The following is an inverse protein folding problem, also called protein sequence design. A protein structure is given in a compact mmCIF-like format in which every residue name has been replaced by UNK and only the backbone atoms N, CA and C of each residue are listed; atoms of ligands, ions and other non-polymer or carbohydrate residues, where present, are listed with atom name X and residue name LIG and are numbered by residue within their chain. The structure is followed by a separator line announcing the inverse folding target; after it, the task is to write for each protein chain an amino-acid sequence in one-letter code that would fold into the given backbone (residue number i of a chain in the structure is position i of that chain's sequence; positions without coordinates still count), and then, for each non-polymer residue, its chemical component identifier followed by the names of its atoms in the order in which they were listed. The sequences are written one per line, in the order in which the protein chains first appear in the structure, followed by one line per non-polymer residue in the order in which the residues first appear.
data_IF_595869137845
#
_entry.id   IF_595869137845
#
_cell.length_a   1.000
_cell.length_b   1.000
_cell.length_c   1.000
_cell.angle_alpha   90.00
_cell.angle_beta   90.00
_cell.angle_gamma   90.00
#
_symmetry.space_group_name_H-M   'P 1'
#
loop_
_entity.id
_entity.type
_entity.pdbx_description
1 polymer ?
#
# COMPACT_ATOMS: atom_id res chain seq x y z
N UNK A 1 -46.68 20.64 4.53
CA UNK A 1 -45.47 20.75 3.77
C UNK A 1 -44.52 19.85 4.10
N UNK A 2 -44.09 18.64 3.57
CA UNK A 2 -43.33 17.80 3.72
C UNK A 2 -41.98 18.08 3.95
N UNK A 3 -41.09 17.87 5.06
CA UNK A 3 -39.98 18.18 5.48
C UNK A 3 -39.31 16.90 4.43
N UNK A 4 -37.93 17.99 3.82
CA UNK A 4 -36.86 17.34 2.66
C UNK A 4 -35.91 16.68 3.88
N UNK A 5 -36.11 15.39 3.87
CA UNK A 5 -35.17 14.49 3.99
C UNK A 5 -33.81 14.88 4.17
N UNK A 6 -33.05 16.24 5.14
CA UNK A 6 -31.98 16.01 5.38
C UNK A 6 -30.97 14.80 5.97
N UNK A 7 -30.58 14.55 5.37
CA UNK A 7 -30.04 12.89 5.59
C UNK A 7 -28.81 13.47 7.21
N UNK A 8 -28.97 13.10 8.13
CA UNK A 8 -28.20 13.24 8.82
C UNK A 8 -26.67 13.66 8.79
N UNK A 9 -26.21 14.37 9.17
CA UNK A 9 -24.55 14.12 9.31
C UNK A 9 -24.01 12.72 9.93
N UNK A 10 -22.75 12.07 8.83
CA UNK A 10 -23.00 10.60 9.64
C UNK A 10 -21.97 11.27 11.30
N UNK A 11 -23.24 10.27 12.01
CA UNK A 11 -22.93 10.09 13.27
C UNK A 11 -21.07 10.14 13.71
N UNK A 12 -20.83 11.15 14.37
CA UNK A 12 -19.47 10.79 15.45
C UNK A 12 -18.59 9.47 15.32
N UNK A 13 -19.93 8.44 16.07
CA UNK A 13 -19.30 7.36 15.98
C UNK A 13 -19.42 6.48 15.53
N UNK A 14 -19.84 6.41 13.92
CA UNK A 14 -19.54 6.20 12.54
C UNK A 14 -17.92 6.62 11.94
N UNK A 15 -17.97 7.82 11.75
CA UNK A 15 -16.47 8.65 11.52
C UNK A 15 -15.36 7.74 12.95
N UNK A 16 -15.55 7.63 13.75
CA UNK A 16 -14.70 6.84 14.88
C UNK A 16 -14.52 5.40 14.62
N UNK A 17 -15.85 4.25 14.06
CA UNK A 17 -15.56 3.04 13.88
C UNK A 17 -14.95 3.20 12.35
N UNK A 18 -14.65 4.56 11.17
CA UNK A 18 -14.13 4.05 10.50
C UNK A 18 -12.96 4.36 10.26
N UNK A 19 -12.42 5.07 11.23
CA UNK A 19 -11.21 5.66 11.07
C UNK A 19 -10.40 4.22 11.99
N UNK A 20 -10.68 4.03 13.00
CA UNK A 20 -10.28 2.39 13.88
C UNK A 20 -10.46 1.56 12.96
N UNK A 21 -11.16 1.23 11.66
CA UNK A 21 -10.76 0.23 10.80
C UNK A 21 -9.89 0.63 9.14
N UNK A 22 -9.74 1.84 9.36
CA UNK A 22 -8.58 2.48 8.43
C UNK A 22 -7.21 2.11 9.35
N UNK A 23 -7.33 2.18 10.32
CA UNK A 23 -5.88 1.84 11.15
C UNK A 23 -5.56 0.25 11.30
N UNK A 24 -6.50 -0.33 11.33
CA UNK A 24 -6.25 -2.10 10.84
C UNK A 24 -6.22 -2.26 10.14
N UNK A 25 -6.35 -1.59 8.82
CA UNK A 25 -5.83 -2.08 7.28
C UNK A 25 -4.10 -1.57 7.55
N UNK A 26 -4.02 -0.53 7.89
CA UNK A 26 -2.30 -0.32 7.66
C UNK A 26 -1.77 -1.13 8.47
N UNK A 27 -2.27 -1.71 9.90
CA UNK A 27 -1.39 -2.95 10.32
C UNK A 27 -1.40 -4.12 9.51
N UNK A 28 -2.55 -4.65 8.52
CA UNK A 28 -2.39 -5.56 8.22
C UNK A 28 -1.47 -5.58 6.76
N UNK A 29 -1.73 -4.59 6.44
CA UNK A 29 -0.46 -4.07 5.12
C UNK A 29 0.80 -4.47 5.68
N UNK A 30 0.91 -4.21 6.42
CA UNK A 30 2.48 -3.85 7.25
C UNK A 30 2.98 -6.05 7.59
N UNK A 31 1.81 -6.68 7.97
CA UNK A 31 2.10 -7.99 8.66
C UNK A 31 1.40 -8.43 6.88
N UNK A 32 1.15 -8.41 6.23
CA UNK A 32 1.30 -8.55 4.82
C UNK A 32 2.49 -8.81 4.24
N UNK A 33 3.21 -7.64 4.23
CA UNK A 33 4.34 -7.15 3.80
C UNK A 33 6.06 -7.76 4.02
N UNK A 34 5.38 -8.50 5.51
CA UNK A 34 6.35 -9.16 5.96
C UNK A 34 6.21 -10.71 5.91
N UNK A 35 5.39 -10.98 5.68
CA UNK A 35 4.53 -12.67 5.32
C UNK A 35 4.96 -12.17 3.43
N UNK A 36 4.69 -11.90 2.89
CA UNK A 36 5.59 -12.02 1.84
C UNK A 36 6.91 -11.88 1.53
N UNK A 37 7.58 -11.28 2.33
CA UNK A 37 9.18 -11.57 2.18
C UNK A 37 10.11 -12.74 2.65
N UNK A 38 9.10 -13.63 3.20
CA UNK A 38 9.23 -15.00 3.96
C UNK A 38 9.03 -15.74 2.54
N UNK A 39 8.46 -15.31 1.61
CA UNK A 39 8.01 -16.52 0.44
C UNK A 39 9.07 -16.28 -0.42
N UNK A 40 9.64 -14.80 -0.90
CA UNK A 40 10.36 -14.54 -1.62
C UNK A 40 12.35 -15.26 -1.05
N UNK A 41 11.96 -15.67 0.00
CA UNK A 41 13.53 -15.76 0.02
C UNK A 41 13.82 -17.53 0.12
N UNK A 42 12.48 -18.22 -0.15
CA UNK A 42 12.61 -19.36 -0.20
C UNK A 42 12.35 -19.98 -2.14
N UNK A 43 12.31 -18.72 -3.00
CA UNK A 43 12.17 -19.75 -4.02
C UNK A 43 13.78 -19.68 -4.54
N UNK A 44 14.06 -21.00 -5.27
CA UNK A 44 15.56 -21.17 -5.53
C UNK A 44 15.83 -21.04 -7.10
N UNK A 45 16.91 -20.38 -7.20
CA UNK A 45 17.34 -19.51 -8.68
C UNK A 45 17.26 -20.73 -10.02
N UNK A 46 16.56 -22.19 -9.94
CA UNK A 46 16.35 -23.06 -10.76
C UNK A 46 15.11 -22.75 -10.91
N UNK A 47 13.74 -22.22 -10.16
CA UNK A 47 12.52 -21.67 -10.13
C UNK A 47 12.66 -21.03 -11.20
N UNK A 48 13.38 -20.16 -11.23
CA UNK A 48 12.96 -18.89 -12.32
C UNK A 48 13.18 -18.92 -13.47
N UNK A 49 13.24 -20.26 -14.36
CA UNK A 49 13.14 -20.76 -16.02
C UNK A 49 11.35 -20.31 -16.27
N UNK A 50 11.50 -19.73 -17.24
CA UNK A 50 9.94 -18.62 -17.54
C UNK A 50 8.49 -19.56 -17.97
N UNK A 51 9.11 -20.93 -18.04
CA UNK A 51 8.42 -21.77 -19.27
C UNK A 51 7.43 -22.48 -18.51
N UNK A 52 7.38 -22.59 -17.01
CA UNK A 52 6.18 -23.40 -16.19
C UNK A 52 4.88 -22.33 -15.92
N UNK A 53 3.78 -22.43 -16.49
CA UNK A 53 2.27 -21.82 -15.80
C UNK A 53 2.17 -21.57 -14.75
N UNK A 54 2.46 -22.54 -13.63
CA UNK A 54 2.45 -22.21 -11.78
C UNK A 54 3.10 -20.91 -11.60
N UNK A 55 4.33 -20.38 -12.71
CA UNK A 55 4.40 -19.25 -12.44
C UNK A 55 4.08 -17.43 -12.73
N UNK A 56 3.13 -18.26 -13.23
CA UNK A 56 2.59 -16.74 -13.93
C UNK A 56 1.08 -16.49 -13.31
N UNK A 57 0.63 -17.13 -12.35
CA UNK A 57 -0.58 -16.95 -11.43
C UNK A 57 0.06 -16.59 -10.07
N UNK A 58 1.45 -16.53 -9.91
CA UNK A 58 1.84 -15.22 -8.68
C UNK A 58 2.28 -14.32 -8.85
N UNK A 59 2.91 -14.13 -10.20
CA UNK A 59 3.29 -12.73 -10.57
C UNK A 59 2.52 -11.77 -10.74
N UNK A 60 0.82 -12.65 -11.14
CA UNK A 60 0.00 -11.92 -12.11
C UNK A 60 -0.95 -11.20 -10.33
N UNK A 61 -0.84 -12.59 -9.56
CA UNK A 61 -1.51 -11.94 -8.06
C UNK A 61 -0.87 -11.52 -7.13
N UNK A 62 0.50 -11.02 -7.69
CA UNK A 62 1.21 -10.06 -6.96
C UNK A 62 1.31 -8.89 -7.62
N UNK A 63 1.02 -8.80 -8.87
CA UNK A 63 0.81 -7.57 -9.63
C UNK A 63 -0.73 -6.71 -9.36
N UNK A 64 -1.22 -7.71 -9.36
CA UNK A 64 -2.86 -7.37 -8.37
C UNK A 64 -2.67 -6.73 -7.28
N UNK A 65 -2.24 -7.15 -6.59
CA UNK A 65 -2.07 -7.26 -5.19
C UNK A 65 -1.60 -5.73 -5.30
N UNK A 66 0.05 -5.53 -5.35
CA UNK A 66 0.26 -4.12 -5.44
C UNK A 66 -0.40 -3.43 -6.15
N UNK A 67 -1.17 -3.37 -7.45
CA UNK A 67 -1.94 -1.87 -8.13
C UNK A 67 -2.85 -1.52 -7.26
N UNK A 68 -3.59 -2.76 -5.99
CA UNK A 68 -4.87 -2.68 -5.34
C UNK A 68 -4.22 -1.77 -4.47
N UNK A 69 -2.95 -2.33 -4.01
CA UNK A 69 -1.95 -1.14 -2.44
C UNK A 69 -2.06 -0.14 -2.94
N UNK A 70 -1.37 0.13 -4.19
CA UNK A 70 -0.94 1.97 -4.71
C UNK A 70 -2.54 1.99 -4.99
N UNK A 71 -3.43 1.93 -5.30
CA UNK A 71 -5.17 1.98 -5.51
C UNK A 71 -5.42 2.93 -3.99
N UNK A 72 -5.55 1.87 -3.14
CA UNK A 72 -5.68 1.76 -1.59
C UNK A 72 -5.17 3.48 -1.14
N UNK A 73 -3.84 3.35 -1.48
CA UNK A 73 -3.12 4.81 -0.92
C UNK A 73 -3.12 5.81 -1.71
N UNK A 74 -3.62 6.08 -3.19
CA UNK A 74 -3.91 6.86 -3.80
C UNK A 74 -5.74 7.45 -3.49
N UNK A 75 -5.99 6.75 -3.14
CA UNK A 75 -7.96 6.63 -2.50
C UNK A 75 -8.15 6.42 -0.98
N UNK A 76 -7.30 6.59 0.06
CA UNK A 76 -7.33 6.52 1.65
C UNK A 76 -8.65 6.95 2.01
N UNK A 77 -9.76 7.63 1.40
CA UNK A 77 -11.11 7.91 1.78
C UNK A 77 -12.16 6.63 1.55
N UNK A 78 -11.39 5.22 1.08
CA UNK A 78 -12.58 3.98 0.82
C UNK A 78 -13.23 3.77 -0.57
N UNK A 79 -13.13 2.58 -0.68
CA UNK A 79 -14.44 2.44 -2.57
C UNK A 79 -15.60 2.32 -1.20
N UNK A 80 -16.92 2.90 -2.22
CA UNK A 80 -17.80 2.73 -2.01
C UNK A 80 -18.69 3.80 -0.63
N UNK A 81 -17.42 5.09 -0.32
CA UNK A 81 -18.33 5.77 0.71
C UNK A 81 -18.93 6.98 0.01
N UNK A 82 -20.00 7.69 0.29
CA UNK A 82 -20.39 8.60 -0.26
C UNK A 82 -19.63 9.93 -0.11
N UNK A 83 -19.80 11.25 -0.85
CA UNK A 83 -19.55 11.92 -0.90
C UNK A 83 -18.73 12.67 0.21
N UNK A 84 -19.79 13.17 0.85
CA UNK A 84 -19.33 13.60 2.13
C UNK A 84 -18.74 13.26 3.27
N UNK A 85 -18.78 11.66 3.45
CA UNK A 85 -17.86 10.75 4.10
C UNK A 85 -16.62 11.00 3.55
N UNK A 86 -16.58 11.09 2.65
CA UNK A 86 -15.16 10.91 1.87
C UNK A 86 -14.48 12.48 2.21
N UNK A 87 -15.22 13.38 2.20
CA UNK A 87 -14.67 14.73 1.82
C UNK A 87 -14.40 14.90 3.65
N UNK A 88 -15.00 14.57 4.82
CA UNK A 88 -14.49 14.61 6.08
C UNK A 88 -13.36 13.75 6.03
N UNK A 89 -13.46 13.05 5.79
CA UNK A 89 -12.20 11.65 6.10
C UNK A 89 -11.03 12.01 4.71
N UNK A 90 -11.02 12.59 3.96
CA UNK A 90 -9.73 13.50 3.43
C UNK A 90 -9.58 14.77 3.62
N UNK A 91 -9.68 15.39 4.72
CA UNK A 91 -9.30 16.32 5.60
C UNK A 91 -7.99 17.04 5.24
N UNK A 92 -7.52 18.31 5.55
CA UNK A 92 -5.96 18.67 4.86
C UNK A 92 -4.87 17.88 5.15
N UNK A 93 -5.16 17.29 6.57
CA UNK A 93 -3.92 16.16 7.14
C UNK A 93 -3.65 15.32 6.90
N UNK A 94 -4.92 14.75 6.29
CA UNK A 94 -4.72 12.90 5.35
C UNK A 94 -4.30 13.04 4.14
N UNK A 95 -4.48 14.35 3.60
CA UNK A 95 -4.14 14.75 2.32
C UNK A 95 -2.78 14.84 3.04
N UNK A 96 -2.28 15.64 3.09
CA UNK A 96 -0.76 15.89 3.75
C UNK A 96 0.22 14.29 4.13
N UNK A 97 -0.41 13.52 5.24
CA UNK A 97 0.59 12.10 5.31
C UNK A 97 0.24 11.32 4.16
N UNK A 98 -0.56 11.52 3.24
CA UNK A 98 -0.38 10.57 1.61
C UNK A 98 0.65 11.61 1.05
N UNK A 99 0.88 12.59 1.11
CA UNK A 99 1.72 13.42 0.14
C UNK A 99 3.47 13.19 1.04
N UNK A 100 3.61 12.88 1.96
CA UNK A 100 4.67 12.69 2.55
C UNK A 100 4.95 10.65 2.46
N UNK A 101 3.75 9.80 2.55
CA UNK A 101 3.56 9.00 2.09
C UNK A 101 4.30 8.45 1.27
N UNK A 102 3.73 9.09 -0.19
CA UNK A 102 4.50 8.95 -1.25
C UNK A 102 5.58 9.26 -1.69
N UNK A 103 6.36 10.76 -0.87
CA UNK A 103 7.55 11.18 -0.81
C UNK A 103 8.49 10.13 -0.16
N UNK A 104 8.06 9.69 0.92
CA UNK A 104 9.03 8.35 1.69
C UNK A 104 8.95 6.87 1.06
N UNK A 105 7.63 6.69 0.12
CA UNK A 105 8.34 5.52 -0.97
C UNK A 105 8.76 5.69 -1.93
N UNK A 106 9.06 7.02 -2.76
CA UNK A 106 9.59 7.10 -3.98
C UNK A 106 10.87 7.41 -3.41
N UNK A 107 11.78 7.61 -2.03
CA UNK A 107 12.53 7.55 -1.65
C UNK A 107 13.07 6.41 -1.51
N UNK A 108 12.30 5.25 -1.29
CA UNK A 108 12.64 4.12 -0.83
C UNK A 108 12.84 2.54 -2.13
N UNK A 109 11.98 3.25 -3.22
CA UNK A 109 11.93 2.39 -4.36
C UNK A 109 13.36 3.01 -4.99
N UNK A 110 13.84 4.51 -4.81
CA UNK A 110 15.10 4.92 -5.74
C UNK A 110 16.23 4.47 -4.64
N UNK A 111 16.32 4.10 -3.77
CA UNK A 111 17.21 3.63 -3.01
C UNK A 111 17.38 2.13 -3.42
N UNK A 112 16.12 1.53 -3.07
CA UNK A 112 16.17 0.03 -3.82
C UNK A 112 16.67 -0.54 -5.16
N UNK A 113 16.26 0.81 -5.86
CA UNK A 113 16.57 0.86 -7.66
C UNK A 113 17.94 0.83 -7.72
N UNK A 114 19.10 1.96 -6.72
CA UNK A 114 20.27 1.51 -6.71
C UNK A 114 21.04 0.74 -5.97
N UNK A 115 21.01 0.06 -5.00
CA UNK A 115 20.98 -1.12 -4.38
C UNK A 115 20.95 -2.10 -5.57
N UNK A 116 19.91 -2.34 -6.47
CA UNK A 116 20.21 -3.61 -7.26
C UNK A 116 21.40 -3.03 -7.92
N UNK A 117 20.96 -1.99 -8.93
CA UNK A 117 22.14 -1.34 -9.52
C UNK A 117 23.61 -2.14 -9.55
N UNK A 118 23.66 -1.37 -8.09
CA UNK A 118 24.92 -1.42 -7.59
C UNK A 118 25.46 -3.15 -7.54
N UNK A 119 24.58 -3.69 -7.10
CA UNK A 119 24.39 -4.91 -7.04
C UNK A 119 24.67 -6.42 -8.14
N UNK A 120 23.95 -5.43 -9.27
CA UNK A 120 23.96 -6.20 -10.79
C UNK A 120 24.99 -6.16 -11.14
N UNK A 121 26.12 -4.95 -10.93
CA UNK A 121 27.87 -5.09 -11.41
C UNK A 121 28.73 -6.27 -10.65
N UNK A 122 28.23 -6.84 -9.65
CA UNK A 122 28.97 -8.11 -9.13
C UNK A 122 27.98 -9.54 -9.18
N UNK A 123 26.67 -9.38 -9.62
CA UNK A 123 26.02 -10.38 -10.03
C UNK A 123 24.97 -10.38 -11.05
N UNK A 124 24.78 -11.34 -11.88
CA UNK A 124 23.86 -11.40 -12.75
C UNK A 124 22.42 -11.41 -12.33
N UNK A 125 21.62 -10.16 -11.79
CA UNK A 125 20.19 -10.48 -11.13
C UNK A 125 18.91 -10.72 -12.27
N UNK A 126 18.03 -11.96 -11.47
CA UNK A 126 16.82 -11.39 -12.59
C UNK A 126 16.44 -10.04 -12.76
N UNK A 127 15.28 -9.75 -13.61
CA UNK A 127 14.45 -8.01 -13.85
C UNK A 127 13.70 -8.46 -13.09
N UNK A 128 12.94 -9.64 -12.54
CA UNK A 128 12.07 -10.04 -12.04
C UNK A 128 11.95 -9.60 -11.00
N UNK A 129 13.23 -10.32 -9.99
CA UNK A 129 13.73 -10.27 -8.44
C UNK A 129 13.82 -8.72 -8.49
N UNK A 130 14.51 -7.90 -9.18
CA UNK A 130 14.85 -6.89 -9.04
C UNK A 130 13.73 -5.79 -9.09
N UNK A 131 12.76 -5.74 -10.16
CA UNK A 131 11.53 -5.27 -9.80
C UNK A 131 11.23 -5.50 -8.74
N UNK A 132 10.46 -6.42 -8.59
CA UNK A 132 9.66 -7.14 -7.30
C UNK A 132 10.35 -5.93 -5.74
N UNK A 133 11.85 -6.36 -5.84
CA UNK A 133 12.28 -6.16 -4.86
C UNK A 133 11.87 -4.21 -4.70
N UNK A 134 12.09 -3.59 -6.01
CA UNK A 134 11.71 -2.34 -5.95
C UNK A 134 10.23 -1.61 -5.50
N UNK A 135 9.48 -2.46 -6.27
CA UNK A 135 8.23 -2.40 -5.68
C UNK A 135 7.68 -2.22 -4.51
N UNK A 136 7.91 -3.29 -3.99
CA UNK A 136 7.97 -4.16 -2.88
C UNK A 136 8.57 -3.08 -1.71
N UNK A 137 9.90 -2.24 -1.37
CA UNK A 137 10.37 -1.20 -1.03
C UNK A 137 9.32 -0.25 -1.06
N UNK A 138 9.34 0.65 -2.37
CA UNK A 138 8.50 1.54 -2.35
C UNK A 138 7.14 1.78 -1.76
N UNK A 139 6.31 0.49 -2.08
CA UNK A 139 5.12 0.47 -1.65
C UNK A 139 4.78 0.14 0.34
N UNK A 140 5.48 -0.57 0.69
CA UNK A 140 5.97 -1.05 1.88
C UNK A 140 6.39 0.23 2.89
N UNK A 141 7.17 0.91 2.54
CA UNK A 141 7.55 1.96 3.09
C UNK A 141 6.84 3.36 2.89
N UNK A 142 6.00 3.01 1.75
CA UNK A 142 4.99 4.42 1.69
C UNK A 142 3.67 4.02 2.72
N UNK A 143 3.19 3.41 2.55
CA UNK A 143 2.44 2.59 3.51
C UNK A 143 2.54 2.37 4.69
N UNK A 144 3.67 2.27 5.54
CA UNK A 144 3.99 2.26 6.83
C UNK A 144 4.21 3.31 7.21
N UNK A 145 4.92 4.69 6.70
CA UNK A 145 4.71 6.02 6.26
C UNK A 145 3.55 6.45 7.18
N UNK A 146 2.50 6.34 5.99
CA UNK A 146 0.76 6.51 6.20
C UNK A 146 0.27 6.51 7.24
N UNK A 147 0.12 4.73 7.59
CA UNK A 147 0.03 3.90 8.77
C UNK A 147 0.52 4.92 10.19
N UNK A 148 1.34 5.49 10.18
CA UNK A 148 2.56 5.76 11.24
C UNK A 148 1.91 7.43 11.21
N UNK A 149 1.55 7.71 10.35
CA UNK A 149 1.12 9.54 10.54
C UNK A 149 -0.04 9.52 11.18
N UNK A 150 -0.83 8.63 10.45
CA UNK A 150 -2.62 8.48 11.08
C UNK A 150 -2.77 7.89 12.20
N UNK A 151 -1.74 7.03 12.30
CA UNK A 151 -1.99 6.34 14.20
C UNK A 151 -1.60 7.78 15.04
N UNK A 152 -0.44 8.87 14.63
CA UNK A 152 0.14 9.38 15.44
C UNK A 152 -1.14 10.52 15.63
N UNK A 153 -1.60 10.81 14.39
CA UNK A 153 -2.62 11.90 14.72
C UNK A 153 -4.15 11.80 15.75
N UNK A 154 -4.06 10.02 16.04
CA UNK A 154 -5.42 9.86 16.54
C UNK A 154 -5.02 9.41 17.62
N UNK A 155 -3.82 9.78 18.64
CA UNK A 155 -3.36 9.88 19.78
C UNK A 155 -2.64 10.85 20.33
#
# INVERSE_FOLDING_TARGET
MPDPQGSSPPSAELIERLQRRRTGLAFFQGAVFLFWQTSFFRITPKDLDVVHATNHVNVSSYAIFAVLMMVFLARSGGFGWSREVREILNDEVTREHRRVAFETGFWAAMTAALAIFIASLFRPLSAFAALHGVLSAGLAFALLRFALLERRAQS
#
